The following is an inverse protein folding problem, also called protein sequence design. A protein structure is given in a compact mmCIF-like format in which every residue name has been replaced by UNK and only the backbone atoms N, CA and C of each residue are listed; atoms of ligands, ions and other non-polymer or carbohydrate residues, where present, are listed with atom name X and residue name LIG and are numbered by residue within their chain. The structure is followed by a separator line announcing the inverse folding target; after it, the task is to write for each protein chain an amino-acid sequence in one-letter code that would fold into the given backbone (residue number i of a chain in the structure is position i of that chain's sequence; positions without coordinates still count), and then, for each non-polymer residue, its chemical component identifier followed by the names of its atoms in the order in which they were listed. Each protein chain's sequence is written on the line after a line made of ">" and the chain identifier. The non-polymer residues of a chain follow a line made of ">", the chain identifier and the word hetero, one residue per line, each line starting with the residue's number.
data_IF_340551506837
#
_entry.id   IF_340551506837
#
_cell.length_a   1.000
_cell.length_b   1.000
_cell.length_c   1.000
_cell.angle_alpha   90.00
_cell.angle_beta   90.00
_cell.angle_gamma   90.00
#
_symmetry.space_group_name_H-M   'P 1'
#
loop_
_entity.id
_entity.type
_entity.pdbx_description
1 polymer ?
#
# COMPACT_ATOMS: atom_id res chain seq x y z
N UNK A 1 -26.69 -6.11 4.54
CA UNK A 1 -26.63 -4.47 3.99
C UNK A 1 -25.06 -4.38 4.03
N UNK A 2 -24.95 -3.30 2.77
CA UNK A 2 -23.56 -2.96 2.40
C UNK A 2 -23.65 -1.90 4.37
N UNK A 3 -22.45 -1.46 5.05
CA UNK A 3 -22.46 -0.36 5.63
C UNK A 3 -22.03 0.64 5.33
N UNK A 4 -21.84 1.84 5.26
CA UNK A 4 -21.57 2.96 4.95
C UNK A 4 -20.59 3.62 4.34
N UNK A 5 -19.66 2.43 5.14
CA UNK A 5 -17.97 3.03 4.26
C UNK A 5 -18.13 2.26 3.06
N UNK A 6 -18.75 0.91 3.04
CA UNK A 6 -18.77 0.36 1.52
C UNK A 6 -19.14 0.87 0.55
N UNK A 7 -20.38 1.98 0.69
CA UNK A 7 -20.96 3.15 0.17
C UNK A 7 -19.75 3.96 -0.44
N UNK A 8 -19.85 4.17 0.49
CA UNK A 8 -18.94 6.19 0.47
C UNK A 8 -17.23 5.40 -0.65
N UNK A 9 -17.12 4.05 -0.38
CA UNK A 9 -15.58 3.49 -1.54
C UNK A 9 -16.67 3.39 -2.85
N UNK A 10 -17.91 2.77 -2.88
CA UNK A 10 -18.52 2.60 -4.02
C UNK A 10 -18.52 4.34 -4.86
N UNK A 11 -18.91 5.51 -4.54
CA UNK A 11 -19.33 6.49 -4.40
C UNK A 11 -17.77 7.10 -5.33
N UNK A 12 -17.06 7.18 -4.36
CA UNK A 12 -15.60 7.80 -4.57
C UNK A 12 -14.79 6.75 -5.99
N UNK A 13 -15.52 5.63 -6.31
CA UNK A 13 -15.31 5.03 -7.37
C UNK A 13 -15.69 5.55 -8.54
N UNK A 14 -17.45 5.60 -8.54
CA UNK A 14 -17.46 5.72 -9.43
C UNK A 14 -17.38 7.44 -9.94
N UNK A 15 -17.64 8.49 -8.75
CA UNK A 15 -16.89 9.80 -9.21
C UNK A 15 -15.26 10.00 -9.50
N UNK A 16 -14.67 8.75 -9.51
CA UNK A 16 -13.38 8.75 -10.13
C UNK A 16 -12.19 9.82 -9.13
N UNK A 17 -13.12 9.40 -8.06
CA UNK A 17 -12.23 11.01 -7.38
C UNK A 17 -11.48 10.54 -5.80
N UNK A 18 -10.59 10.09 -6.12
CA UNK A 18 -9.18 9.21 -5.37
C UNK A 18 -8.42 10.43 -4.53
N UNK A 19 -8.18 10.63 -3.24
CA UNK A 19 -7.29 11.53 -2.97
C UNK A 19 -5.73 10.18 -2.50
N UNK A 20 -4.75 10.32 -3.37
CA UNK A 20 -3.75 9.40 -3.20
C UNK A 20 -2.55 10.02 -2.60
N UNK A 21 -2.47 9.13 -1.74
CA UNK A 21 -1.24 9.00 -0.69
C UNK A 21 0.02 8.10 -1.56
N UNK A 22 1.16 8.62 -1.80
CA UNK A 22 2.39 7.82 -2.61
C UNK A 22 3.19 7.03 -0.92
N UNK A 23 3.77 6.16 -0.78
CA UNK A 23 4.49 5.86 -0.03
C UNK A 23 6.06 5.39 -0.60
N UNK A 24 7.06 5.74 -0.15
CA UNK A 24 8.17 5.21 -0.49
C UNK A 24 9.14 5.40 0.91
N UNK A 25 9.34 4.03 0.58
CA UNK A 25 11.10 3.38 1.44
C UNK A 25 12.07 2.79 0.87
N UNK A 26 13.25 3.40 1.30
CA UNK A 26 14.64 3.20 1.16
C UNK A 26 15.10 2.85 2.05
N UNK A 27 15.70 1.32 2.43
CA UNK A 27 16.76 1.17 3.76
C UNK A 27 17.99 0.62 2.83
N UNK A 28 19.14 0.55 4.37
CA UNK A 28 20.31 0.61 3.23
C UNK A 28 20.44 -1.04 2.87
N UNK A 29 19.74 -1.77 2.98
CA UNK A 29 20.16 -3.08 2.09
C UNK A 29 19.35 -2.82 0.53
N UNK A 30 18.66 -1.81 0.42
CA UNK A 30 18.23 -1.87 -1.10
C UNK A 30 18.95 -0.64 -1.75
N UNK A 31 20.32 0.10 -1.10
CA UNK A 31 21.70 0.46 -1.91
C UNK A 31 21.81 -0.25 -2.95
N UNK A 32 21.95 -1.58 -2.83
CA UNK A 32 22.58 -2.58 -3.69
C UNK A 32 22.18 -2.71 -4.73
N UNK A 33 20.64 -2.05 -4.95
CA UNK A 33 19.31 -2.61 -5.79
C UNK A 33 19.66 -1.37 -6.88
N UNK A 34 20.60 -1.21 -6.77
CA UNK A 34 20.91 0.24 -8.39
C UNK A 34 19.58 1.31 -7.97
N UNK A 35 19.73 2.12 -9.20
CA UNK A 35 19.45 3.33 -9.59
C UNK A 35 17.67 3.18 -9.08
N UNK A 36 17.16 2.69 -9.36
CA UNK A 36 15.57 2.17 -9.18
C UNK A 36 15.16 2.17 -8.16
N UNK A 37 15.94 1.80 -7.49
CA UNK A 37 15.57 2.06 -5.57
C UNK A 37 15.18 3.16 -5.10
N UNK A 38 16.21 4.48 -5.24
CA UNK A 38 16.06 5.31 -4.63
C UNK A 38 14.72 6.30 -4.76
N UNK A 39 14.62 6.98 -3.28
CA UNK A 39 13.03 7.42 -2.70
C UNK A 39 12.81 8.68 -4.00
N UNK A 40 13.72 9.20 -4.81
CA UNK A 40 13.08 10.33 -5.82
C UNK A 40 12.61 9.72 -6.87
N UNK A 41 13.87 8.44 -7.52
CA UNK A 41 12.41 7.92 -8.06
C UNK A 41 11.80 7.02 -8.04
N UNK A 42 11.43 6.70 -7.20
CA UNK A 42 9.93 5.93 -6.54
C UNK A 42 8.82 7.13 -6.67
N UNK A 43 9.18 8.13 -5.81
CA UNK A 43 8.33 9.02 -5.60
C UNK A 43 7.80 9.49 -7.75
N UNK A 44 9.04 9.71 -8.44
CA UNK A 44 8.78 10.48 -9.35
C UNK A 44 7.77 9.47 -10.30
N UNK A 45 8.23 7.89 -10.69
CA UNK A 45 6.97 7.22 -10.82
C UNK A 45 6.07 7.21 -10.62
N UNK A 46 5.50 7.15 -9.49
CA UNK A 46 4.44 7.00 -8.96
C UNK A 46 3.74 7.93 -9.00
N UNK A 47 4.33 9.57 -9.22
CA UNK A 47 3.19 10.36 -9.25
C UNK A 47 3.07 10.88 -10.58
N UNK A 48 4.01 10.48 -11.16
CA UNK A 48 4.03 10.23 -13.23
C UNK A 48 2.44 9.17 -13.42
N UNK A 49 2.25 8.04 -12.47
CA UNK A 49 1.45 7.41 -12.68
C UNK A 49 0.32 7.97 -12.46
N UNK A 50 -0.32 8.62 -11.10
CA UNK A 50 -1.47 8.92 -10.62
C UNK A 50 -1.69 10.17 -11.30
N UNK A 51 -0.96 10.82 -11.92
CA UNK A 51 -1.47 12.32 -13.33
C UNK A 51 -2.01 11.22 -14.42
N UNK A 52 -1.31 10.51 -14.63
CA UNK A 52 -2.01 9.48 -15.81
C UNK A 52 -3.64 8.98 -15.63
N UNK A 53 -3.52 8.60 -14.63
CA UNK A 53 -4.69 8.11 -13.80
C UNK A 53 -5.76 9.46 -13.69
N UNK A 54 -5.09 10.72 -13.71
CA UNK A 54 -6.41 11.44 -12.77
C UNK A 54 -6.49 11.28 -11.77
N UNK A 55 -5.57 11.15 -10.85
CA UNK A 55 -5.65 10.79 -9.34
C UNK A 55 -4.77 12.23 -8.66
N UNK A 56 -5.76 12.88 -7.54
CA UNK A 56 -4.91 13.61 -7.24
C UNK A 56 -4.19 13.31 -5.89
N UNK A 57 -2.64 13.53 -6.00
CA UNK A 57 -1.83 12.80 -4.94
C UNK A 57 -1.86 14.55 -3.68
N UNK A 58 -2.24 13.60 -2.51
CA UNK A 58 -2.85 14.43 -1.83
C UNK A 58 -1.06 14.97 -0.53
N UNK A 59 -0.79 13.57 -0.81
CA UNK A 59 0.80 13.30 0.22
C UNK A 59 1.03 12.61 -0.41
N UNK A 60 2.78 12.73 0.29
CA UNK A 60 3.75 11.83 0.02
C UNK A 60 4.73 11.54 1.15
N UNK A 61 4.65 10.36 1.47
CA UNK A 61 5.25 9.79 2.78
C UNK A 61 6.71 8.98 2.07
N UNK A 62 7.39 9.27 2.61
CA UNK A 62 8.78 8.69 2.59
C UNK A 62 9.81 8.73 3.88
N UNK A 63 10.31 7.19 4.29
CA UNK A 63 11.08 7.02 5.09
C UNK A 63 12.43 6.42 4.42
N UNK A 64 13.27 7.16 4.83
CA UNK A 64 14.72 6.80 3.85
C UNK A 64 15.56 5.89 5.27
N UNK A 65 16.07 4.78 4.97
CA UNK A 65 17.06 4.43 5.85
C UNK A 65 16.35 3.21 7.17
N UNK A 66 14.61 2.75 6.79
CA UNK A 66 14.39 2.24 7.52
C UNK A 66 13.75 0.76 6.93
N UNK A 67 13.76 -0.01 7.28
CA UNK A 67 14.01 -1.30 7.20
C UNK A 67 11.96 -1.80 7.02
N UNK A 68 11.64 -2.34 6.40
CA UNK A 68 10.40 -2.98 5.92
C UNK A 68 10.15 -4.19 6.96
N UNK A 69 10.82 -4.66 7.67
CA UNK A 69 10.58 -5.23 8.67
C UNK A 69 10.00 -4.94 9.86
N UNK A 70 9.43 -4.11 10.45
CA UNK A 70 8.54 -3.52 11.48
C UNK A 70 7.76 -2.07 11.30
N UNK A 71 6.90 -1.55 11.40
CA UNK A 71 6.22 -0.83 11.57
C UNK A 71 6.68 0.66 11.66
N UNK A 72 7.96 0.51 12.49
CA UNK A 72 8.54 1.85 13.77
C UNK A 72 9.01 2.47 11.98
N UNK A 73 8.11 3.20 11.36
CA UNK A 73 8.34 4.22 10.30
C UNK A 73 7.91 5.00 10.42
N UNK A 74 8.48 6.50 10.84
CA UNK A 74 7.48 7.71 11.30
C UNK A 74 6.73 8.16 10.23
N UNK A 75 6.98 7.80 8.96
CA UNK A 75 6.52 8.60 7.90
C UNK A 75 4.77 7.52 7.42
N UNK A 76 5.54 6.62 7.68
CA UNK A 76 4.24 5.17 7.21
C UNK A 76 2.98 5.19 8.68
N UNK A 77 3.83 5.27 9.63
CA UNK A 77 2.72 5.85 10.73
C UNK A 77 1.91 6.92 10.54
N UNK A 78 2.36 8.38 10.46
CA UNK A 78 1.77 9.39 10.14
C UNK A 78 0.60 9.29 8.71
N UNK A 79 1.00 8.16 7.75
CA UNK A 79 0.24 7.90 6.94
C UNK A 79 -1.16 7.05 7.03
N UNK A 80 -0.86 6.46 8.19
CA UNK A 80 -1.83 5.60 8.96
C UNK A 80 -2.65 6.39 9.61
N UNK A 81 -2.23 7.24 10.45
CA UNK A 81 -3.13 7.77 10.91
C UNK A 81 -3.80 9.00 10.44
N UNK A 82 -3.44 10.04 8.57
CA UNK A 82 -4.18 10.06 8.09
C UNK A 82 -5.44 9.39 7.13
N UNK A 83 -5.21 8.42 7.09
CA UNK A 83 -5.75 7.08 6.55
C UNK A 83 -7.41 7.02 8.20
N UNK A 84 -6.20 6.93 9.04
CA UNK A 84 -8.29 7.34 10.03
C UNK A 84 -8.59 7.92 10.07
N UNK A 85 -8.31 9.73 9.60
CA UNK A 85 -9.41 10.58 9.64
C UNK A 85 -10.05 10.86 8.45
N UNK A 86 -9.66 9.46 7.40
CA UNK A 86 -10.40 9.80 6.21
C UNK A 86 -9.82 11.30 5.45
N UNK A 87 -8.74 10.78 4.71
CA UNK A 87 -8.01 12.47 4.17
C UNK A 87 -7.57 11.61 3.08
N UNK A 88 -7.48 10.26 3.15
CA UNK A 88 -6.78 9.13 2.04
C UNK A 88 -7.63 8.46 1.80
N UNK A 89 -7.54 8.00 0.07
CA UNK A 89 -8.65 7.20 -0.19
C UNK A 89 -7.86 5.76 -1.20
N UNK A 90 -6.63 6.04 -1.48
CA UNK A 90 -5.95 5.28 -2.13
C UNK A 90 -4.57 5.59 -1.60
N UNK A 91 -4.15 4.44 -1.84
CA UNK A 91 -2.26 4.39 -1.33
C UNK A 91 -1.88 3.46 -2.07
N UNK A 92 -0.71 4.47 -3.00
CA UNK A 92 0.32 3.40 -3.90
C UNK A 92 1.48 3.54 -3.74
N UNK A 93 2.07 2.27 -3.69
CA UNK A 93 3.77 1.56 -3.88
C UNK A 93 4.37 1.17 -4.96
N UNK A 94 5.72 1.57 -4.63
CA UNK A 94 6.17 1.08 -5.96
C UNK A 94 5.97 -0.61 -5.95
N UNK A 95 6.50 -1.29 -4.99
CA UNK A 95 6.17 -2.79 -5.14
C UNK A 95 5.75 -2.60 -3.46
N UNK A 96 5.17 -4.11 -3.23
CA UNK A 96 4.76 -4.75 -2.00
C UNK A 96 5.82 -4.25 -0.40
N UNK A 97 7.06 -4.70 -0.71
CA UNK A 97 8.13 -4.82 -0.19
C UNK A 97 8.46 -3.49 0.35
N UNK A 98 7.66 -2.01 -0.54
CA UNK A 98 7.80 -0.53 -0.11
C UNK A 98 6.97 -0.81 1.48
N UNK A 99 5.78 -1.29 1.33
CA UNK A 99 4.56 -1.37 2.46
C UNK A 99 5.26 -1.84 3.73
N UNK A 100 6.00 -3.18 2.96
CA UNK A 100 6.24 -3.76 4.45
C UNK A 100 6.69 -5.16 3.92
N UNK A 101 7.88 -5.93 4.51
CA UNK A 101 8.53 -7.21 4.11
C UNK A 101 7.88 -8.29 5.29
N UNK A 102 7.57 -8.04 6.64
CA UNK A 102 6.60 -8.77 7.41
C UNK A 102 5.36 -8.53 6.94
N UNK A 103 5.11 -9.97 6.11
CA UNK A 103 4.22 -10.51 5.49
C UNK A 103 2.81 -10.54 6.15
N UNK A 104 2.81 -10.53 7.32
CA UNK A 104 1.61 -10.47 8.68
C UNK A 104 1.61 -8.89 8.51
N UNK A 105 2.31 -8.24 9.08
CA UNK A 105 1.66 -7.10 9.65
C UNK A 105 1.09 -6.12 7.98
N UNK A 106 1.50 -6.80 7.09
CA UNK A 106 1.41 -5.93 5.57
C UNK A 106 0.07 -6.72 5.32
N UNK A 107 -0.09 -7.92 5.25
CA UNK A 107 -1.31 -8.32 5.45
C UNK A 107 -2.22 -7.70 6.32
N UNK A 108 -2.02 -7.81 7.15
CA UNK A 108 -3.50 -7.12 8.27
C UNK A 108 -3.67 -5.66 7.36
N UNK A 109 -2.37 -4.67 6.89
CA UNK A 109 -3.03 -3.81 6.17
C UNK A 109 -4.16 -3.22 4.97
N UNK A 110 -3.50 -4.31 4.26
CA UNK A 110 -4.23 -5.16 3.09
C UNK A 110 -5.86 -5.67 2.96
N UNK A 111 -5.39 -6.28 3.75
CA UNK A 111 -6.95 -7.58 3.84
C UNK A 111 -7.79 -6.95 5.38
N UNK A 112 -7.25 -5.93 6.13
CA UNK A 112 -8.04 -5.59 6.90
C UNK A 112 -8.04 -3.55 6.98
N UNK A 113 -7.01 -3.62 7.49
CA UNK A 113 -7.30 -2.02 7.91
C UNK A 113 -7.42 -1.08 6.58
N UNK A 114 -6.99 -1.16 5.73
CA UNK A 114 -7.20 -0.36 4.16
C UNK A 114 -8.67 -0.85 3.71
N UNK A 115 -9.05 -1.52 3.68
CA UNK A 115 -10.71 -2.02 3.63
C UNK A 115 -11.27 -1.61 4.33
N UNK A 116 -11.56 -1.47 5.79
CA UNK A 116 -12.12 -0.95 6.66
C UNK A 116 -11.87 0.11 6.99
N UNK A 117 -10.98 1.31 6.38
CA UNK A 117 -11.06 3.13 5.89
C UNK A 117 -11.55 3.03 4.95
N UNK A 118 -11.86 2.64 3.80
CA UNK A 118 -12.42 2.63 2.63
C UNK A 118 -11.08 2.78 1.37
N UNK A 119 -9.98 2.45 1.32
CA UNK A 119 -8.71 2.52 1.71
C UNK A 119 -8.35 1.84 0.01
N UNK A 120 -8.42 1.88 -1.30
CA UNK A 120 -7.75 1.08 -2.26
C UNK A 120 -5.95 1.20 -2.08
N UNK A 121 -5.49 -0.06 -2.17
CA UNK A 121 -4.09 -0.29 -1.98
C UNK A 121 -3.53 -0.79 -3.61
N UNK A 122 -3.04 0.10 -4.10
CA UNK A 122 -1.97 -0.48 -5.64
C UNK A 122 -0.38 -0.70 -5.39
N UNK A 123 -0.15 -1.45 -5.61
CA UNK A 123 1.27 -2.03 -5.63
C UNK A 123 1.62 -2.44 -7.33
N UNK A 124 2.30 -1.03 -7.76
CA UNK A 124 2.54 -0.94 -8.89
C UNK A 124 3.20 -2.11 -9.78
N UNK A 125 4.69 -2.60 -9.45
CA UNK A 125 5.41 -3.60 -9.86
C UNK A 125 4.95 -4.94 -9.65
N UNK A 126 3.93 -5.39 -8.10
CA UNK A 126 3.80 -6.32 -8.60
C UNK A 126 2.14 -6.63 -8.95
N UNK A 127 1.56 -5.78 -9.44
CA UNK A 127 0.49 -5.60 -10.09
C UNK A 127 -1.16 -6.13 -8.91
N UNK A 128 -0.84 -5.38 -8.21
CA UNK A 128 -1.34 -5.49 -7.00
C UNK A 128 -2.55 -4.74 -6.84
N UNK A 129 -3.83 -4.64 -6.58
CA UNK A 129 -5.14 -3.80 -6.60
C UNK A 129 -6.19 -4.19 -6.11
N UNK A 130 -5.96 -3.77 -4.62
CA UNK A 130 -6.96 -4.24 -4.14
C UNK A 130 -8.68 -3.86 -4.46
N UNK A 131 -8.99 -2.77 -5.54
CA UNK A 131 -10.15 -2.84 -6.34
C UNK A 131 -10.50 -3.31 -7.06
N UNK A 132 -9.63 -4.15 -7.72
CA UNK A 132 -10.06 -5.57 -8.46
C UNK A 132 -10.00 -6.57 -8.22
N UNK A 133 -10.77 -7.69 -8.76
CA UNK A 133 -11.24 -9.27 -8.47
C UNK A 133 -9.92 -9.74 -7.58
N UNK A 134 -10.57 -10.08 -6.70
CA UNK A 134 -9.81 -11.17 -5.86
C UNK A 134 -8.98 -11.99 -6.52
N UNK A 135 -8.97 -12.33 -7.57
CA UNK A 135 -7.38 -12.98 -8.21
C UNK A 135 -6.71 -11.82 -8.24
N UNK A 136 -6.36 -10.69 -8.17
CA UNK A 136 -5.42 -9.97 -8.40
C UNK A 136 -4.55 -9.92 -7.08
N UNK A 137 -4.94 -10.17 -5.98
CA UNK A 137 -4.37 -10.25 -4.45
C UNK A 137 -4.15 -11.61 -4.53
N UNK A 138 -4.71 -12.73 -5.10
CA UNK A 138 -4.19 -13.94 -5.20
C UNK A 138 -2.56 -14.27 -5.00
N UNK A 139 -1.58 -14.11 -5.66
CA UNK A 139 -0.44 -14.28 -5.20
C UNK A 139 0.23 -13.97 -3.57
N UNK A 140 -0.35 -12.63 -3.46
CA UNK A 140 -0.30 -12.09 -1.86
C UNK A 140 -0.70 -12.79 -1.06
N UNK A 141 -1.93 -13.28 -0.89
CA UNK A 141 -2.67 -14.21 -0.25
C UNK A 141 -2.20 -15.44 -0.26
N UNK A 142 -1.73 -16.54 -1.31
CA UNK A 142 -1.05 -17.38 -1.05
C UNK A 142 0.57 -17.72 -0.69
N UNK A 143 1.09 -16.39 -0.50
CA UNK A 143 1.79 -15.92 0.07
C UNK A 143 2.21 -15.74 1.41
N UNK A 144 1.29 -15.15 2.14
CA UNK A 144 0.27 -14.90 3.67
C UNK A 144 0.29 -16.55 4.28
N UNK A 145 -0.63 -17.04 3.20
CA UNK A 145 -0.88 -18.32 3.60
C UNK A 145 0.30 -19.57 3.99
N UNK A 146 0.92 -19.32 3.33
CA UNK A 146 2.03 -20.16 3.26
C UNK A 146 3.20 -19.68 4.48
N UNK A 147 3.49 -18.59 4.54
CA UNK A 147 4.15 -18.10 5.56
C UNK A 147 3.66 -18.43 7.24
N UNK A 148 1.98 -18.53 7.18
CA UNK A 148 1.37 -18.12 8.25
C UNK A 148 1.65 -19.93 8.75
N UNK A 149 1.85 -20.53 7.52
CA UNK A 149 2.03 -21.97 8.02
C UNK A 149 2.74 -22.40 8.38
N UNK A 150 4.68 -21.70 7.85
CA UNK A 150 5.34 -22.04 8.24
C UNK A 150 5.85 -21.58 9.45
N UNK A 151 5.29 -20.34 10.31
CA UNK A 151 5.27 -19.86 11.14
C UNK A 151 4.60 -20.54 12.47
N UNK A 152 3.65 -21.67 11.88
CA UNK A 152 3.05 -22.52 13.22
C UNK A 152 3.10 -23.88 12.73
N UNK A 153 3.54 -24.95 14.17
CA UNK A 153 3.79 -26.36 13.94
C UNK A 153 2.83 -27.05 13.21
N UNK A 154 1.47 -26.71 12.88
CA UNK A 154 0.36 -27.01 12.10
C UNK A 154 0.15 -26.27 11.36
N UNK A 155 -0.54 -26.31 10.25
CA UNK A 155 -1.41 -25.78 9.07
C UNK A 155 -2.48 -26.75 9.07
#
# INVERSE_FOLDING_TARGET
>A
MMNGYEYTDMDAILAGSFRAAIYCRLSKDDDLDGESASIANQRDMLEKYCEKQGWEVVAVYQDDGFTGLNMERPDLQRMLRAIERRQINLVITKDLSRLGRNYLQTGHLIEDFFPRNGVRYIAMNDGIDTLRDNNDIAPFKNILKNISCLGRVFC
#
